data_IF_761122123493
#
_entry.id   IF_761122123493
#
_cell.length_a   1.000
_cell.length_b   1.000
_cell.length_c   1.000
_cell.angle_alpha   90.00
_cell.angle_beta   90.00
_cell.angle_gamma   90.00
#
_symmetry.space_group_name_H-M   'P 1'
#
loop_
_entity.id
_entity.type
_entity.pdbx_description
1 polymer ?
#
# COMPACT_ATOMS: atom_id res chain seq x y z
N UNK A 1 4.54 8.23 17.27
CA UNK A 1 5.86 7.23 18.05
C UNK A 1 6.80 7.74 16.57
N UNK A 2 8.26 7.55 16.69
CA UNK A 2 8.98 6.79 15.80
C UNK A 2 9.20 6.14 15.22
N UNK A 3 8.55 4.76 15.54
CA UNK A 3 8.38 3.34 14.87
C UNK A 3 7.07 3.48 14.07
N UNK A 4 6.23 4.84 14.05
CA UNK A 4 5.24 4.84 12.57
C UNK A 4 5.82 5.58 11.33
N UNK A 5 5.59 4.87 10.68
CA UNK A 5 5.94 5.21 8.82
C UNK A 5 4.86 6.40 8.46
N UNK A 6 5.07 6.43 7.46
CA UNK A 6 3.71 7.43 6.57
C UNK A 6 2.42 6.88 6.83
N UNK A 7 1.22 7.66 7.15
CA UNK A 7 0.17 7.11 7.02
C UNK A 7 -0.56 7.24 5.51
N UNK A 8 -1.26 5.85 5.00
CA UNK A 8 -1.23 5.64 4.12
C UNK A 8 -3.09 5.35 3.95
N UNK A 9 -3.88 5.83 4.97
CA UNK A 9 -5.32 5.31 5.21
C UNK A 9 -6.30 6.02 3.93
N UNK A 10 -5.69 6.99 3.22
CA UNK A 10 -6.41 7.41 1.95
C UNK A 10 -5.69 7.24 1.08
N UNK A 11 -4.43 6.20 0.74
CA UNK A 11 -3.93 5.99 -0.37
C UNK A 11 -4.63 4.21 -1.03
N UNK A 12 -5.78 4.13 -2.10
CA UNK A 12 -6.03 3.29 -2.29
C UNK A 12 -5.23 1.67 -2.56
N UNK A 13 -4.26 2.13 -2.84
CA UNK A 13 -3.46 0.78 -3.36
C UNK A 13 -3.34 -0.01 -1.81
N UNK A 14 -3.60 0.45 -0.73
CA UNK A 14 -3.45 -0.12 0.52
C UNK A 14 -4.73 -0.27 1.14
N UNK A 15 -5.66 -0.54 0.20
CA UNK A 15 -7.07 -0.72 0.72
C UNK A 15 -6.60 -2.38 0.25
N UNK A 16 -8.04 -3.23 1.66
CA UNK A 16 -7.86 -4.70 1.34
C UNK A 16 -8.57 -4.99 0.09
N UNK A 17 -9.43 -4.33 -0.24
CA UNK A 17 -10.31 -4.32 -1.61
C UNK A 17 -9.62 -4.35 -2.69
N UNK A 18 -7.86 -3.46 -3.21
CA UNK A 18 -7.74 -3.00 -3.84
C UNK A 18 -6.36 -4.36 -3.74
N UNK A 19 -6.03 -4.72 -2.73
CA UNK A 19 -4.69 -6.07 -2.28
C UNK A 19 -5.57 -7.06 -2.65
N UNK A 20 -6.72 -7.29 -2.56
CA UNK A 20 -6.97 -8.59 -3.04
C UNK A 20 -6.93 -8.68 -4.71
N UNK A 21 -7.47 -7.63 -5.38
CA UNK A 21 -7.79 -7.31 -7.06
C UNK A 21 -5.95 -7.23 -7.17
N UNK A 22 -5.61 -6.47 -6.73
CA UNK A 22 -3.70 -6.07 -7.10
C UNK A 22 -2.84 -6.20 -6.20
N UNK A 23 -2.39 -7.36 -6.18
CA UNK A 23 -1.43 -8.17 -4.69
C UNK A 23 -0.14 -6.85 -5.10
N UNK A 24 0.40 -7.04 -3.46
CA UNK A 24 1.76 -5.88 -3.81
C UNK A 24 2.82 -6.59 -4.52
N UNK A 25 2.84 -8.03 -4.43
CA UNK A 25 4.06 -8.55 -5.41
C UNK A 25 3.85 -7.97 -7.15
N UNK A 26 2.87 -7.45 -7.40
CA UNK A 26 2.40 -6.63 -8.65
C UNK A 26 2.85 -5.44 -8.65
N UNK A 27 3.25 -4.52 -7.48
CA UNK A 27 3.48 -3.15 -7.80
C UNK A 27 4.54 -2.70 -8.35
N UNK A 28 4.67 -2.06 -9.28
CA UNK A 28 5.89 -1.42 -9.57
C UNK A 28 6.84 -1.06 -8.77
N UNK A 29 7.96 -1.53 -8.67
CA UNK A 29 8.92 -1.13 -7.69
C UNK A 29 9.67 0.21 -9.00
N UNK A 30 9.52 1.21 -8.60
CA UNK A 30 9.76 2.46 -9.39
C UNK A 30 11.38 2.42 -8.73
N UNK A 31 12.14 2.07 -9.64
CA UNK A 31 13.95 2.21 -9.01
C UNK A 31 13.46 4.03 -9.47
#
# INVERSE_FOLDING_TARGET
PEWIGIEVSDDPRYFNSNLVQHPYSQWLHRI
#
